data_IF_338898273696
#
_entry.id   IF_338898273696
#
_cell.length_a   1.000
_cell.length_b   1.000
_cell.length_c   1.000
_cell.angle_alpha   90.00
_cell.angle_beta   90.00
_cell.angle_gamma   90.00
#
_symmetry.space_group_name_H-M   'P 1'
#
loop_
_entity.id
_entity.type
_entity.pdbx_description
1 polymer ?
#
# COMPACT_ATOMS: atom_id res chain seq x y z
N UNK A 1 15.26 1.42 9.28
CA UNK A 1 13.74 0.69 8.69
C UNK A 1 14.39 2.10 7.09
N UNK A 2 13.60 1.21 5.97
CA UNK A 2 13.88 1.73 5.05
C UNK A 2 12.41 2.22 4.55
N UNK A 3 12.22 3.31 3.55
CA UNK A 3 10.84 3.60 3.35
C UNK A 3 9.64 2.33 2.74
N UNK A 4 10.43 1.21 2.07
CA UNK A 4 9.63 0.06 1.54
C UNK A 4 9.22 -0.66 2.68
N UNK A 5 10.16 -0.67 4.07
CA UNK A 5 9.67 -1.45 5.02
C UNK A 5 8.65 -0.48 5.88
N UNK A 6 8.67 1.32 5.95
CA UNK A 6 8.00 1.49 6.15
C UNK A 6 6.07 1.60 5.68
N UNK A 7 6.41 1.36 4.09
CA UNK A 7 5.27 1.12 3.40
C UNK A 7 4.49 -0.45 3.85
N UNK A 8 5.57 -1.13 3.84
CA UNK A 8 4.79 -2.52 4.37
C UNK A 8 4.15 -2.53 5.53
N UNK A 9 5.12 -2.53 6.46
CA UNK A 9 4.25 -2.31 7.82
C UNK A 9 3.01 -1.67 7.92
N UNK A 10 2.94 -0.39 7.34
CA UNK A 10 1.83 0.48 7.77
C UNK A 10 0.33 -0.22 6.99
N UNK A 11 0.59 -1.18 6.00
CA UNK A 11 -0.29 -1.36 4.95
C UNK A 11 -0.85 -3.30 5.93
N UNK A 12 0.20 -3.80 6.35
CA UNK A 12 0.10 -4.96 7.07
C UNK A 12 -0.97 -4.60 8.53
N UNK A 13 -0.61 -3.66 8.73
CA UNK A 13 -1.11 -3.33 10.11
C UNK A 13 -3.12 -2.62 10.05
N UNK A 14 -2.85 -2.34 9.01
CA UNK A 14 -4.27 -1.66 8.43
C UNK A 14 -5.55 -2.80 8.02
N UNK A 15 -4.51 -3.88 7.15
CA UNK A 15 -5.07 -4.44 6.26
C UNK A 15 -5.15 -6.53 6.62
N UNK A 16 -5.79 -6.46 7.23
CA UNK A 16 -5.91 -8.02 7.54
C UNK A 16 -5.18 -9.05 6.16
N UNK A 17 -4.14 -10.44 7.12
CA UNK A 17 -4.04 -11.21 6.05
C UNK A 17 -3.59 -10.97 5.02
N UNK A 18 -2.72 -9.38 5.05
CA UNK A 18 -2.24 -9.07 3.43
C UNK A 18 -0.83 -9.53 3.40
N UNK A 19 -0.53 -9.85 2.21
CA UNK A 19 1.09 -10.07 1.51
C UNK A 19 1.31 -8.54 1.07
N UNK A 20 2.48 -7.89 1.04
CA UNK A 20 2.84 -6.46 0.64
C UNK A 20 4.22 -6.74 0.60
N UNK A 21 3.82 -6.51 -0.91
CA UNK A 21 5.25 -6.25 -1.89
C UNK A 21 5.66 -4.85 -2.07
N UNK A 22 6.76 -4.40 -1.94
CA UNK A 22 6.84 -2.72 -2.42
C UNK A 22 8.40 -3.07 -3.05
N UNK A 23 8.32 -2.39 -4.14
CA UNK A 23 9.76 -2.06 -5.09
C UNK A 23 9.92 -0.46 -5.63
N UNK A 24 10.82 0.17 -6.51
CA UNK A 24 10.35 1.19 -6.85
C UNK A 24 12.41 2.26 -6.65
N UNK A 25 12.03 3.29 -7.15
CA UNK A 25 12.87 4.13 -7.79
C UNK A 25 13.63 4.43 -6.22
N UNK A 26 12.84 4.94 -5.36
CA UNK A 26 13.11 5.80 -3.75
C UNK A 26 11.66 6.77 -4.23
N UNK A 27 11.55 7.43 -5.57
CA UNK A 27 10.77 8.70 -5.52
C UNK A 27 9.53 7.90 -6.23
N UNK A 28 9.26 7.02 -6.45
CA UNK A 28 7.67 6.56 -7.10
C UNK A 28 8.28 5.04 -6.80
N UNK A 29 6.70 4.69 -6.09
CA UNK A 29 6.78 3.46 -5.73
C UNK A 29 5.89 2.34 -5.89
N UNK A 30 6.14 1.06 -6.53
CA UNK A 30 5.06 0.22 -6.86
C UNK A 30 4.82 -0.86 -5.58
N UNK A 31 3.42 -0.96 -5.41
CA UNK A 31 3.16 -1.30 -4.30
C UNK A 31 2.01 -2.91 -4.78
N UNK A 32 2.62 -3.89 -4.79
CA UNK A 32 1.22 -4.90 -4.53
C UNK A 32 0.76 -5.77 -3.60
N UNK A 33 -0.68 -5.54 -3.21
CA UNK A 33 -1.61 -5.68 -1.83
C UNK A 33 -2.37 -7.18 -1.43
N UNK A 34 -1.64 -8.86 -1.60
CA UNK A 34 -2.32 -9.79 -1.78
C UNK A 34 -3.16 -9.73 -0.34
N UNK A 35 -4.89 -9.56 -0.24
CA UNK A 35 -5.28 -9.83 1.04
C UNK A 35 -6.56 -10.45 0.68
N UNK A 36 -7.45 -11.36 1.47
CA UNK A 36 -8.56 -11.75 1.26
C UNK A 36 -9.69 -10.66 1.91
N UNK A 37 -9.38 -9.94 2.51
CA UNK A 37 -10.00 -8.39 2.66
C UNK A 37 -10.94 -7.69 1.41
N UNK A 38 -9.90 -7.90 -0.22
CA UNK A 38 -10.50 -7.32 -1.25
C UNK A 38 -11.49 -7.94 -2.10
N UNK A 39 -11.94 -9.07 -1.57
CA UNK A 39 -12.50 -10.15 -2.16
C UNK A 39 -14.05 -9.14 -2.21
N UNK A 40 -14.27 -9.10 -3.29
CA UNK A 40 -16.21 -8.77 -3.68
C UNK A 40 -16.13 -7.02 -3.75
N UNK A 41 -14.82 -6.88 -3.50
CA UNK A 41 -14.41 -4.89 -3.31
C UNK A 41 -14.47 -4.69 -5.09
N UNK A 42 -14.38 -3.47 -5.23
CA UNK A 42 -14.87 -2.47 -6.71
C UNK A 42 -13.25 -1.93 -6.75
N UNK A 43 -12.20 -2.02 -7.32
CA UNK A 43 -11.02 -1.12 -7.83
C UNK A 43 -11.12 -0.19 -6.59
N UNK A 44 -12.07 0.48 -6.80
CA UNK A 44 -11.59 2.08 -5.90
C UNK A 44 -11.89 1.90 -4.66
N UNK A 45 -12.51 0.80 -3.82
CA UNK A 45 -12.61 0.54 -2.85
C UNK A 45 -11.41 -0.45 -1.95
N UNK A 46 -10.99 -0.98 -3.09
CA UNK A 46 -9.66 -1.66 -2.69
C UNK A 46 -8.41 -0.45 -2.72
N UNK A 47 -8.11 0.34 -3.67
CA UNK A 47 -7.54 1.08 -3.18
C UNK A 47 -7.52 2.32 -2.25
N UNK A 48 -8.36 2.71 -1.87
CA UNK A 48 -8.82 3.37 -0.96
C UNK A 48 -8.44 2.84 0.20
N UNK A 49 -8.53 1.49 0.80
CA UNK A 49 -8.53 0.29 1.43
C UNK A 49 -6.71 0.68 1.72
N UNK A 50 -5.85 0.82 0.80
CA UNK A 50 -4.28 0.52 0.87
C UNK A 50 -4.18 2.09 1.49
N UNK A 51 -4.56 3.25 0.73
CA UNK A 51 -4.44 4.57 0.36
C UNK A 51 -4.42 5.15 1.89
N UNK A 52 -5.42 4.50 3.05
CA UNK A 52 -5.76 5.15 4.05
C UNK A 52 -5.08 4.01 4.88
N UNK A 53 -4.36 3.78 4.80
CA UNK A 53 -3.14 2.75 5.59
C UNK A 53 -2.03 3.93 5.43
N UNK A 54 -1.51 4.11 4.41
CA UNK A 54 -0.66 4.88 4.04
C UNK A 54 -0.31 6.54 4.13
N UNK A 55 -1.53 6.90 4.91
CA UNK A 55 -2.17 8.71 4.73
C UNK A 55 -1.19 9.14 5.70
N UNK A 56 -0.77 8.63 6.76
CA UNK A 56 0.58 9.26 7.34
C UNK A 56 1.81 9.37 6.91
N UNK A 57 2.10 8.41 5.77
CA UNK A 57 3.37 8.51 4.76
C UNK A 57 3.15 9.35 3.80
N UNK A 58 2.41 9.88 3.44
CA UNK A 58 1.93 10.99 2.15
C UNK A 58 1.46 11.67 2.84
N UNK A 59 1.40 12.19 3.51
CA UNK A 59 0.82 13.53 4.19
C UNK A 59 2.25 14.55 4.48
N UNK A 60 2.06 15.86 4.31
CA UNK A 60 3.12 16.96 4.72
C UNK A 60 4.13 17.29 3.11
N UNK A 61 4.62 18.47 3.56
CA UNK A 61 5.82 18.44 2.62
C UNK A 61 6.43 17.58 2.50
N UNK A 62 7.23 16.58 3.38
CA UNK A 62 8.30 15.98 4.09
C UNK A 62 7.88 14.73 4.17
N UNK A 63 6.45 14.28 3.35
CA UNK A 63 6.40 12.96 3.90
C UNK A 63 7.17 12.33 2.73
N UNK A 64 7.71 10.99 3.70
CA UNK A 64 8.77 9.96 2.90
C UNK A 64 7.94 9.02 1.82
N UNK A 65 7.20 9.20 1.50
CA UNK A 65 6.00 8.60 0.36
C UNK A 65 5.21 9.96 -0.75
N UNK A 66 5.93 10.20 -2.11
CA UNK A 66 5.53 11.16 -2.67
C UNK A 66 4.35 11.05 -3.28
N UNK A 67 4.76 9.81 -4.24
CA UNK A 67 3.88 9.25 -5.46
C UNK A 67 4.41 7.74 -5.27
N UNK A 68 2.92 7.35 -6.12
CA UNK A 68 2.88 6.02 -6.11
C UNK A 68 2.28 5.56 -7.88
N UNK A 69 3.48 5.01 -8.08
CA UNK A 69 3.50 4.90 -10.03
C UNK A 69 2.22 3.95 -9.91
N UNK A 70 2.57 2.52 -9.25
CA UNK A 70 1.56 1.39 -9.49
C UNK A 70 1.18 0.89 -7.99
N UNK A 71 -0.23 0.23 -7.79
CA UNK A 71 -1.29 -0.44 -6.79
C UNK A 71 -1.45 -1.16 -7.80
N UNK A 72 -1.46 -2.06 -7.33
CA UNK A 72 -2.27 -4.03 -7.24
C UNK A 72 -2.41 -4.44 -6.14
N UNK A 73 -3.68 -4.40 -5.92
CA UNK A 73 -4.45 -4.96 -5.17
C UNK A 73 -5.38 -6.62 -5.25
N UNK A 74 -5.09 -7.37 -5.46
CA UNK A 74 -5.08 -8.82 -5.42
C UNK A 74 -5.77 -9.56 -4.22
N UNK A 75 -6.58 -10.69 -4.68
CA UNK A 75 -7.05 -11.23 -3.84
C UNK A 75 -6.42 -12.88 -3.96
N UNK A 76 -6.16 -13.72 -2.48
CA UNK A 76 -5.39 -14.87 -2.48
C UNK A 76 -6.05 -15.41 -3.47
N UNK A 77 -5.61 -16.65 -4.31
CA UNK A 77 -6.11 -17.83 -4.86
C UNK A 77 -6.19 -19.07 -4.11
#
# INVERSE_FOLDING_TARGET
MTIEDQIKQAIESQVPDSTVEVGGDGRHFEIQVISPVFEGKRTLEKQRIVYAALSELMAGSNAPVHAIARLDTLVPE
#
